data_IF_904074429655
#
_entry.id   IF_904074429655
#
_cell.length_a   1.000
_cell.length_b   1.000
_cell.length_c   1.000
_cell.angle_alpha   90.00
_cell.angle_beta   90.00
_cell.angle_gamma   90.00
#
_symmetry.space_group_name_H-M   'P 1'
#
loop_
_entity.id
_entity.type
_entity.pdbx_description
1 polymer ?
#
# COMPACT_ATOMS: atom_id res chain seq x y z
N UNK A 1 -24.46 9.87 -9.85
CA UNK A 1 -23.99 11.32 -9.41
C UNK A 1 -22.71 11.61 -9.10
N UNK A 2 -22.59 13.27 -9.53
CA UNK A 2 -21.63 13.84 -9.30
C UNK A 2 -21.28 14.06 -7.55
N UNK A 3 -20.15 13.21 -7.11
CA UNK A 3 -19.30 13.28 -5.78
C UNK A 3 -18.80 15.33 -5.98
N UNK A 4 -20.03 15.87 -5.09
CA UNK A 4 -19.58 17.17 -4.82
C UNK A 4 -17.83 17.27 -5.18
N UNK A 5 -17.12 17.81 -5.61
CA UNK A 5 -15.68 18.19 -5.52
C UNK A 5 -15.92 19.26 -3.89
N UNK A 6 -15.62 18.28 -3.25
CA UNK A 6 -15.27 18.92 -1.84
C UNK A 6 -13.84 19.41 -1.84
N UNK A 7 -13.93 20.71 -1.28
CA UNK A 7 -13.14 21.57 -1.65
C UNK A 7 -11.39 21.13 -1.28
N UNK A 8 -10.38 20.48 -2.17
CA UNK A 8 -9.41 19.80 -1.64
C UNK A 8 -8.56 20.57 -0.51
N UNK A 9 -9.12 19.73 0.53
CA UNK A 9 -8.19 20.17 1.55
C UNK A 9 -6.65 20.48 1.45
N UNK A 10 -5.91 22.06 1.60
CA UNK A 10 -4.56 21.93 1.69
C UNK A 10 -3.83 21.36 3.03
N UNK A 11 -2.72 21.15 2.69
CA UNK A 11 -1.82 20.85 4.00
C UNK A 11 -0.42 21.36 4.00
N UNK A 12 -0.09 22.24 4.49
CA UNK A 12 1.61 22.82 4.31
C UNK A 12 2.04 21.86 5.26
N UNK A 13 3.57 21.27 4.77
CA UNK A 13 4.78 21.04 5.37
C UNK A 13 5.85 22.09 5.72
N UNK A 14 5.66 22.81 6.75
CA UNK A 14 6.11 23.95 6.88
C UNK A 14 7.87 23.69 7.56
N UNK A 15 8.69 24.19 6.84
CA UNK A 15 10.33 23.99 7.58
C UNK A 15 10.69 22.72 7.55
N UNK A 16 10.67 22.34 6.45
CA UNK A 16 10.71 21.02 6.10
C UNK A 16 12.27 20.80 5.21
N UNK A 17 13.15 19.93 5.37
CA UNK A 17 14.33 19.45 4.30
C UNK A 17 13.92 18.28 3.05
N UNK A 18 13.55 19.01 1.68
CA UNK A 18 13.27 17.40 0.72
C UNK A 18 14.14 16.66 0.35
N UNK A 19 13.97 15.59 0.29
CA UNK A 19 14.21 14.40 -0.53
C UNK A 19 13.55 14.02 -1.77
N UNK A 20 14.37 14.03 -2.87
CA UNK A 20 13.53 14.18 -3.89
C UNK A 20 13.56 12.63 -4.22
N UNK A 21 14.52 11.75 -3.79
CA UNK A 21 14.68 9.97 -4.15
C UNK A 21 15.39 10.09 -5.28
N UNK A 22 16.29 11.47 -5.92
CA UNK A 22 16.94 11.33 -6.84
C UNK A 22 18.47 11.45 -6.90
N UNK A 23 18.76 12.96 -6.39
CA UNK A 23 19.88 13.40 -6.29
C UNK A 23 20.67 13.17 -5.11
N UNK A 24 20.43 12.16 -4.04
CA UNK A 24 21.12 11.48 -3.29
C UNK A 24 21.56 12.64 -2.18
N UNK A 25 20.71 14.14 -1.89
CA UNK A 25 20.69 14.82 -1.47
C UNK A 25 19.69 15.71 -0.70
N UNK A 26 19.20 16.11 0.36
CA UNK A 26 18.26 17.05 1.13
C UNK A 26 18.50 18.21 0.76
N UNK A 27 17.21 18.81 0.43
CA UNK A 27 17.15 20.72 0.20
C UNK A 27 17.87 21.44 1.73
N UNK A 28 18.02 22.89 1.73
CA UNK A 28 17.30 23.34 2.72
C UNK A 28 16.71 23.33 2.96
N UNK A 29 15.67 23.61 4.56
CA UNK A 29 14.49 23.96 4.82
C UNK A 29 13.63 24.92 4.44
N UNK A 30 12.76 24.48 3.54
CA UNK A 30 11.15 24.84 2.86
C UNK A 30 10.47 24.40 3.25
N UNK A 31 9.17 25.12 2.68
CA UNK A 31 7.69 24.62 2.72
C UNK A 31 7.06 23.91 1.62
N UNK A 32 6.48 22.67 2.14
CA UNK A 32 5.89 22.12 0.68
C UNK A 32 4.35 22.21 0.81
N UNK A 33 3.79 22.52 0.12
CA UNK A 33 1.75 22.99 -0.46
C UNK A 33 1.69 21.62 -1.12
N UNK A 34 0.66 21.12 -0.06
CA UNK A 34 0.23 19.71 -1.02
C UNK A 34 -1.53 20.27 -0.70
N UNK A 35 -2.41 19.95 -2.55
CA UNK A 35 -3.76 20.44 -2.63
C UNK A 35 -3.81 18.85 -2.70
N UNK A 36 -5.14 18.51 -2.48
CA UNK A 36 -5.46 17.04 -2.58
C UNK A 36 -4.32 15.95 -2.96
N UNK A 37 -4.04 15.59 -3.77
CA UNK A 37 -3.32 14.75 -4.30
C UNK A 37 -2.05 15.19 -5.00
N UNK A 38 -1.53 16.48 -4.64
CA UNK A 38 -0.71 16.72 -5.80
C UNK A 38 0.55 17.58 -4.94
N UNK A 39 1.51 17.96 -5.00
CA UNK A 39 2.41 18.98 -4.47
C UNK A 39 2.31 19.62 -5.56
N UNK A 40 1.46 21.41 -4.83
CA UNK A 40 1.32 22.44 -5.57
C UNK A 40 2.69 23.25 -5.41
N UNK A 41 3.41 23.63 -4.56
CA UNK A 41 4.42 24.11 -4.17
C UNK A 41 5.43 23.82 -3.42
N UNK A 42 6.63 24.09 -3.83
CA UNK A 42 7.80 23.87 -3.01
C UNK A 42 8.81 25.40 -2.83
N UNK A 43 8.55 25.77 -1.89
CA UNK A 43 9.30 27.32 -1.60
C UNK A 43 9.16 27.86 -0.09
N UNK A 44 10.06 28.81 0.48
CA UNK A 44 10.38 28.86 1.42
C UNK A 44 9.24 29.94 1.96
N UNK A 45 8.47 29.92 3.20
CA UNK A 45 7.71 30.61 3.54
C UNK A 45 6.23 30.82 2.43
N UNK A 46 5.58 30.11 2.50
CA UNK A 46 4.72 29.75 1.55
C UNK A 46 3.52 30.31 2.31
N UNK A 47 2.54 31.63 2.47
CA UNK A 47 1.18 31.64 2.89
C UNK A 47 0.42 31.10 3.01
N UNK A 48 -0.18 30.86 3.99
CA UNK A 48 -1.25 30.00 4.42
C UNK A 48 -2.86 30.64 4.10
N UNK A 49 -3.50 29.93 3.68
CA UNK A 49 -5.53 30.39 3.94
C UNK A 49 -5.76 29.27 5.34
N UNK A 50 -7.03 30.37 5.78
CA UNK A 50 -7.63 29.42 7.04
C UNK A 50 -8.12 28.09 6.93
N UNK A 51 -8.05 27.67 5.61
CA UNK A 51 -8.52 26.08 5.45
C UNK A 51 -7.20 24.85 5.59
N UNK A 52 -5.68 25.54 5.62
CA UNK A 52 -4.73 24.95 5.54
C UNK A 52 -4.30 24.31 6.39
N UNK A 53 -4.76 23.11 6.65
CA UNK A 53 -3.54 22.48 7.84
C UNK A 53 -1.97 22.30 7.29
N UNK A 54 -1.32 23.00 8.72
CA UNK A 54 -0.06 23.03 9.07
C UNK A 54 0.40 22.22 9.71
N UNK A 55 1.69 21.52 9.00
CA UNK A 55 2.77 20.36 10.15
C UNK A 55 3.72 21.15 9.96
N UNK A 56 3.98 21.37 11.02
CA UNK A 56 5.25 21.76 11.29
C UNK A 56 6.63 20.69 11.42
N UNK A 57 7.58 20.85 10.23
CA UNK A 57 8.48 20.22 10.05
C UNK A 57 9.91 19.85 11.05
N UNK A 58 10.12 21.39 11.57
CA UNK A 58 11.07 21.49 12.91
C UNK A 58 12.65 21.12 11.85
N UNK A 59 12.68 20.95 10.79
CA UNK A 59 14.11 20.73 10.23
C UNK A 59 14.09 19.12 10.02
N UNK A 60 12.78 18.32 9.72
CA UNK A 60 12.62 17.05 9.35
C UNK A 60 12.58 16.65 8.08
N UNK A 61 12.91 15.36 7.58
CA UNK A 61 12.96 15.05 6.39
C UNK A 61 11.65 14.72 5.33
N UNK A 62 11.22 15.48 4.21
CA UNK A 62 9.77 15.00 3.75
C UNK A 62 10.41 14.21 2.64
N UNK A 63 9.85 13.39 2.51
CA UNK A 63 10.85 12.24 0.98
C UNK A 63 9.28 11.94 0.57
N UNK A 64 10.15 10.80 -0.56
CA UNK A 64 8.74 10.30 -1.71
C UNK A 64 8.42 9.06 -0.50
N UNK A 65 6.95 8.24 -0.60
CA UNK A 65 6.77 7.31 0.41
C UNK A 65 7.50 5.90 0.17
N UNK A 66 7.89 5.33 1.07
CA UNK A 66 8.75 3.54 0.40
C UNK A 66 7.94 2.98 -0.30
N UNK A 67 8.65 2.19 -1.18
CA UNK A 67 7.81 1.12 -2.22
C UNK A 67 8.35 0.01 -1.42
N UNK A 68 7.73 -1.12 -1.14
CA UNK A 68 7.55 -2.51 -1.02
C UNK A 68 7.84 -3.12 -2.38
N UNK A 69 9.10 -4.11 -2.85
CA UNK A 69 8.93 -4.34 -4.10
C UNK A 69 8.67 -6.27 -4.38
N UNK A 70 8.31 -6.49 -3.04
CA UNK A 70 8.22 -7.56 -2.49
C UNK A 70 7.43 -8.04 -1.32
N UNK A 71 5.70 -8.32 -1.31
CA UNK A 71 5.01 -7.82 -0.96
C UNK A 71 4.22 -9.20 -0.70
N UNK A 72 3.58 -9.39 0.91
CA UNK A 72 2.44 -10.69 0.40
C UNK A 72 0.86 -10.02 1.62
N UNK A 73 0.80 -9.60 1.35
CA UNK A 73 -0.56 -8.83 2.18
C UNK A 73 -1.45 -9.87 2.91
N UNK A 74 -1.57 -10.73 2.16
CA UNK A 74 -2.35 -12.11 2.99
C UNK A 74 -1.35 -12.84 3.61
N UNK A 75 -0.36 -13.04 3.62
CA UNK A 75 0.76 -13.52 4.86
C UNK A 75 1.39 -12.67 5.96
N UNK A 76 1.75 -11.53 5.76
CA UNK A 76 2.10 -10.78 6.88
C UNK A 76 1.57 -10.17 8.07
N UNK A 77 0.13 -10.69 8.07
CA UNK A 77 -0.81 -10.03 9.24
C UNK A 77 -0.93 -11.18 10.15
N UNK A 78 -1.58 -12.54 9.59
CA UNK A 78 -2.04 -13.93 10.33
C UNK A 78 -0.52 -14.52 11.05
N UNK A 79 -1.21 -15.61 11.59
CA UNK A 79 -0.11 -16.44 12.36
C UNK A 79 -0.04 -18.03 11.23
N UNK A 80 1.02 -18.97 11.09
CA UNK A 80 0.83 -20.17 10.81
C UNK A 80 -0.49 -21.02 10.76
N UNK A 81 -1.34 -21.06 12.01
CA UNK A 81 -2.28 -21.54 12.06
C UNK A 81 -3.20 -21.24 11.60
N UNK A 82 -3.75 -19.60 11.29
CA UNK A 82 -4.49 -18.92 10.59
C UNK A 82 -4.40 -19.21 9.64
N UNK A 83 -3.37 -18.97 8.86
CA UNK A 83 -2.96 -19.15 7.20
C UNK A 83 -3.70 -20.22 6.77
N UNK A 84 -3.53 -21.65 7.66
CA UNK A 84 -3.78 -22.99 7.70
C UNK A 84 -5.27 -23.18 7.64
N UNK A 85 -6.24 -22.72 8.65
CA UNK A 85 -7.51 -23.01 8.73
C UNK A 85 -8.23 -21.89 8.98
N UNK A 86 -8.10 -20.77 9.03
CA UNK A 86 -8.77 -19.56 8.86
C UNK A 86 -9.76 -19.46 7.54
N UNK A 87 -10.93 -18.62 7.74
CA UNK A 87 -11.48 -18.20 6.65
C UNK A 87 -11.11 -17.17 5.83
N UNK A 88 -11.02 -17.46 4.69
CA UNK A 88 -10.47 -16.69 3.56
C UNK A 88 -10.77 -14.99 3.45
N UNK A 89 -12.11 -15.17 3.69
CA UNK A 89 -12.69 -14.01 4.25
C UNK A 89 -12.10 -12.73 5.19
N UNK A 90 -11.95 -13.72 6.44
CA UNK A 90 -11.14 -13.65 7.54
C UNK A 90 -10.04 -12.63 7.30
N UNK A 91 -9.16 -13.81 6.54
CA UNK A 91 -7.98 -13.36 6.16
C UNK A 91 -7.80 -12.56 5.37
N UNK A 92 -8.95 -12.35 4.61
CA UNK A 92 -9.04 -10.75 4.02
C UNK A 92 -8.92 -9.31 4.50
N UNK A 93 -10.00 -10.02 5.70
CA UNK A 93 -10.16 -8.87 6.59
C UNK A 93 -8.83 -8.46 7.09
N UNK A 94 -7.53 -9.14 7.86
CA UNK A 94 -6.61 -8.91 8.52
C UNK A 94 -5.71 -8.09 7.16
N UNK A 95 -5.64 -8.59 5.91
CA UNK A 95 -4.99 -8.33 5.29
C UNK A 95 -5.38 -6.64 5.03
N UNK A 96 -6.41 -6.13 5.38
CA UNK A 96 -7.09 -4.47 4.72
C UNK A 96 -6.64 -4.01 6.24
N UNK A 97 -6.49 -4.49 7.35
CA UNK A 97 -6.13 -3.87 8.69
C UNK A 97 -4.21 -4.04 8.28
N UNK A 98 -3.80 -4.48 7.83
CA UNK A 98 -2.53 -4.90 7.86
C UNK A 98 -1.44 -3.91 6.50
N UNK A 99 -2.71 -3.13 5.91
CA UNK A 99 -2.70 -2.23 4.19
C UNK A 99 -2.64 -1.07 5.55
N UNK A 100 -3.55 -0.96 6.25
CA UNK A 100 -3.38 0.48 6.82
C UNK A 100 -1.64 0.70 7.54
N UNK A 101 -1.30 -0.07 8.54
CA UNK A 101 -0.42 -0.54 9.50
C UNK A 101 0.84 -0.44 8.33
N UNK A 102 0.57 -1.10 7.09
CA UNK A 102 1.82 -0.68 6.25
C UNK A 102 1.88 0.96 5.17
N UNK A 103 1.20 1.14 5.18
CA UNK A 103 1.20 3.01 4.99
C UNK A 103 1.49 3.67 6.33
N UNK A 104 1.21 3.52 7.37
CA UNK A 104 1.78 4.18 8.07
C UNK A 104 2.97 4.04 8.73
N UNK A 105 3.30 2.95 8.25
CA UNK A 105 4.85 2.45 8.26
C UNK A 105 5.77 3.54 7.55
N UNK A 106 4.84 3.69 6.35
CA UNK A 106 5.44 5.00 5.42
C UNK A 106 5.86 4.09 3.62
N UNK A 107 5.19 3.12 3.78
CA UNK A 107 5.00 2.87 2.41
C UNK A 107 4.01 2.52 1.86
N UNK A 108 4.12 3.24 1.09
CA UNK A 108 2.91 3.82 -0.37
C UNK A 108 2.95 3.29 -1.39
N UNK A 109 3.44 2.26 -2.17
CA UNK A 109 3.40 1.37 -2.69
C UNK A 109 4.20 0.19 -2.84
N UNK A 110 3.04 -0.99 -3.00
CA UNK A 110 3.50 -1.87 -2.32
C UNK A 110 3.54 -3.16 -3.87
N UNK A 111 4.71 -3.83 -4.17
CA UNK A 111 4.08 -5.01 -5.31
C UNK A 111 3.82 -6.32 -4.16
N UNK A 112 2.32 -7.12 -4.61
CA UNK A 112 1.82 -7.83 -3.90
C UNK A 112 2.39 -9.21 -4.54
N UNK A 113 3.28 -10.35 -4.40
CA UNK A 113 3.90 -11.13 -5.08
C UNK A 113 3.56 -12.18 -4.89
N UNK A 114 2.21 -12.65 -4.64
CA UNK A 114 1.36 -13.73 -4.12
C UNK A 114 0.30 -13.91 -3.51
N UNK A 115 -0.77 -14.45 -3.73
CA UNK A 115 -2.03 -14.33 -2.93
C UNK A 115 -3.44 -13.49 -3.75
N UNK A 116 -4.66 -13.87 -3.24
CA UNK A 116 -5.92 -13.08 -3.61
C UNK A 116 -6.02 -12.22 -2.94
N UNK A 117 -4.94 -10.92 -3.85
CA UNK A 117 -5.00 -9.43 -3.46
C UNK A 117 -6.34 -8.37 -4.23
N UNK A 118 -6.85 -9.10 -4.93
CA UNK A 118 -7.81 -7.94 -6.48
C UNK A 118 -8.77 -7.27 -5.68
N UNK A 119 -9.22 -8.02 -4.14
CA UNK A 119 -10.17 -7.30 -3.56
C UNK A 119 -9.89 -5.87 -2.80
N UNK A 120 -8.52 -6.50 -2.11
CA UNK A 120 -7.47 -5.62 -1.20
C UNK A 120 -7.25 -4.61 -2.21
N UNK A 121 -6.79 -4.31 -3.63
CA UNK A 121 -6.57 -3.26 -4.14
C UNK A 121 -7.41 -2.80 -4.92
N UNK A 122 -8.74 -3.24 -5.00
CA UNK A 122 -9.84 -2.60 -5.13
C UNK A 122 -10.32 -1.79 -4.09
N UNK A 123 -10.55 -2.29 -3.09
CA UNK A 123 -10.90 -1.31 -1.84
C UNK A 123 -9.94 -0.23 -1.13
N UNK A 124 -8.28 -0.36 -1.53
CA UNK A 124 -7.29 0.67 -1.39
C UNK A 124 -7.65 1.88 -2.50
N UNK A 125 -7.84 1.17 -3.97
CA UNK A 125 -7.81 2.15 -4.93
C UNK A 125 -9.43 2.79 -5.14
N UNK A 126 -10.27 2.27 -4.39
CA UNK A 126 -11.75 3.18 -4.33
C UNK A 126 -11.43 3.97 -2.90
N UNK A 127 -10.54 4.03 -1.92
CA UNK A 127 -10.62 4.38 -0.61
C UNK A 127 -11.61 4.20 0.12
N UNK A 128 -11.95 2.71 0.54
CA UNK A 128 -12.98 2.24 1.41
C UNK A 128 -11.85 1.96 1.72
N UNK A 129 -10.42 1.28 2.40
CA UNK A 129 -9.50 1.15 3.14
C UNK A 129 -8.64 1.82 3.01
N UNK A 130 -8.04 2.66 4.04
CA UNK A 130 -6.57 3.34 3.96
C UNK A 130 -5.77 1.53 3.38
N UNK A 131 -4.21 2.52 3.06
CA UNK A 131 -3.81 1.60 2.31
C UNK A 131 -2.73 1.92 1.11
N UNK A 132 -1.47 1.60 1.08
CA UNK A 132 -0.91 1.89 -0.17
C UNK A 132 -1.25 1.18 -1.25
N UNK A 133 -0.23 1.92 -2.34
CA UNK A 133 -1.04 1.70 -3.95
C UNK A 133 -0.85 0.25 -3.76
N UNK A 134 -1.10 -0.75 -3.90
CA UNK A 134 -1.47 -2.45 -4.36
C UNK A 134 -1.56 -2.53 -5.65
N UNK A 135 0.23 -3.29 -6.43
CA UNK A 135 0.31 -4.13 -7.24
C UNK A 135 0.15 -5.39 -7.23
N UNK A 136 -0.57 -5.86 -7.69
CA UNK A 136 -0.57 -7.82 -7.35
C UNK A 136 0.12 -8.60 -8.43
N UNK A 137 0.61 -9.76 -8.12
CA UNK A 137 0.86 -10.63 -9.13
C UNK A 137 -0.18 -11.68 -9.42
N UNK A 138 -1.24 -12.08 -8.53
CA UNK A 138 -1.96 -13.12 -8.52
C UNK A 138 -1.48 -14.10 -7.66
N UNK A 139 -2.01 -15.40 -8.13
CA UNK A 139 -1.57 -16.61 -7.63
C UNK A 139 -0.07 -16.66 -8.13
N UNK A 140 0.52 -17.50 -7.11
CA UNK A 140 1.84 -17.74 -7.58
C UNK A 140 1.76 -18.71 -8.24
N UNK A 141 2.83 -19.13 -9.46
CA UNK A 141 2.96 -20.13 -9.81
C UNK A 141 4.13 -20.67 -9.65
N UNK A 142 4.59 -22.27 -8.93
CA UNK A 142 5.07 -23.11 -9.12
C UNK A 142 4.76 -24.55 -9.30
N UNK A 143 5.84 -25.18 -8.61
CA UNK A 143 5.90 -26.63 -8.71
C UNK A 143 5.13 -27.38 -7.38
N UNK A 144 4.46 -28.60 -8.01
CA UNK A 144 3.56 -29.33 -7.02
C UNK A 144 4.68 -29.66 -5.97
N UNK A 145 4.45 -29.32 -4.39
CA UNK A 145 5.26 -28.98 -3.06
C UNK A 145 6.38 -28.22 -3.31
N UNK A 146 6.23 -27.08 -4.56
CA UNK A 146 7.60 -25.95 -4.51
C UNK A 146 7.25 -24.60 -3.39
N UNK A 147 8.21 -23.97 -3.11
CA UNK A 147 7.94 -22.90 -1.93
C UNK A 147 6.53 -22.17 -1.93
N UNK A 148 5.51 -21.79 -2.90
CA UNK A 148 4.76 -21.83 -3.06
C UNK A 148 3.28 -22.25 -3.26
N UNK A 149 2.95 -23.95 -2.98
CA UNK A 149 2.35 -24.74 -3.18
C UNK A 149 1.83 -25.03 -1.47
N UNK A 150 1.22 -23.88 -0.74
CA UNK A 150 0.53 -24.43 0.37
C UNK A 150 -0.77 -25.29 0.92
N UNK A 151 -1.00 -25.85 -0.30
CA UNK A 151 -1.74 -27.11 -0.69
C UNK A 151 -1.60 -28.11 -0.28
N UNK A 152 -2.74 -29.18 0.76
CA UNK A 152 -2.72 -30.59 1.00
C UNK A 152 -2.76 -31.18 -0.41
N UNK A 153 -2.52 -32.56 -0.31
CA UNK A 153 -2.13 -33.42 -0.91
C UNK A 153 -3.03 -33.52 -1.54
N UNK A 154 -4.45 -33.68 -1.07
CA UNK A 154 -5.67 -33.82 -0.78
C UNK A 154 -6.77 -32.40 -1.94
N UNK A 155 -6.01 -31.48 -1.68
CA UNK A 155 -7.27 -30.39 -1.66
C UNK A 155 -7.29 -29.89 -3.52
N UNK A 156 -8.38 -30.10 -4.02
CA UNK A 156 -9.04 -29.77 -5.21
C UNK A 156 -8.03 -28.30 -5.99
N UNK A 157 -7.66 -28.57 -6.88
CA UNK A 157 -7.33 -27.63 -7.58
C UNK A 157 -7.48 -26.06 -8.02
N UNK A 158 -8.38 -25.89 -7.30
CA UNK A 158 -9.52 -25.01 -7.73
C UNK A 158 -9.89 -23.76 -6.68
N UNK A 159 -9.34 -23.83 -5.81
CA UNK A 159 -9.91 -23.27 -4.47
C UNK A 159 -9.45 -21.72 -4.68
N UNK A 160 -10.11 -20.47 -4.82
CA UNK A 160 -9.83 -18.95 -5.35
C UNK A 160 -8.78 -18.87 -3.85
N UNK A 161 -7.80 -18.31 -4.37
CA UNK A 161 -6.43 -17.86 -3.49
C UNK A 161 -5.10 -18.86 -3.55
N UNK A 162 -5.56 -20.55 -4.03
CA UNK A 162 -4.19 -21.07 -3.87
C UNK A 162 -3.45 -20.65 -5.12
N UNK A 163 -2.09 -21.27 -4.57
CA UNK A 163 -1.13 -20.90 -5.64
C UNK A 163 -1.53 -22.03 -7.15
N UNK A 164 -1.34 -21.34 -8.57
CA UNK A 164 -1.29 -21.94 -9.88
C UNK A 164 -0.18 -23.17 -9.71
N UNK A 165 -0.46 -24.24 -9.59
CA UNK A 165 0.62 -25.16 -10.33
C UNK A 165 0.83 -25.22 -11.74
N UNK A 166 2.44 -25.59 -11.90
CA UNK A 166 2.37 -25.63 -13.68
C UNK A 166 1.83 -27.23 -13.67
N UNK A 167 1.06 -27.24 -14.91
CA UNK A 167 -0.04 -28.54 -15.33
C UNK A 167 -1.25 -28.55 -14.34
N UNK A 168 -1.76 -27.72 -13.89
CA UNK A 168 -2.55 -27.30 -13.42
C UNK A 168 -3.79 -26.85 -14.62
N UNK A 169 -4.52 -27.32 -14.51
CA UNK A 169 -5.81 -27.11 -16.23
C UNK A 169 -6.20 -25.58 -16.18
N UNK A 170 -5.79 -24.87 -14.53
CA UNK A 170 -6.39 -23.67 -14.80
C UNK A 170 -5.14 -22.50 -14.31
N UNK A 171 -3.83 -23.26 -14.66
CA UNK A 171 -2.78 -22.53 -14.39
C UNK A 171 -1.98 -21.73 -15.63
#
# INVERSE_FOLDING_TARGET
QARAAAAQRAVLFRSVRVFDGVSGRTSAAQDVLVRGNRIERIAPGIATGPDTRVIEGAGRVLMPGLIDAHWHSMLVGPTVAQLMTADQRYLSMLAGVEAGRTLMRGFTTVRDVGGNVLGLKQATDSGLLPGPRVYPSGAMITVTSGHGDFRSADELPRTLGTPARIGDPTG
#
